data_IF_668942950353
#
_entry.id   IF_668942950353
#
_cell.length_a   1.000
_cell.length_b   1.000
_cell.length_c   1.000
_cell.angle_alpha   90.00
_cell.angle_beta   90.00
_cell.angle_gamma   90.00
#
_symmetry.space_group_name_H-M   'P 1'
#
loop_
_entity.id
_entity.type
_entity.pdbx_description
1 polymer ?
#
# COMPACT_ATOMS: atom_id res chain seq x y z
N UNK A 1 -49.86 25.17 36.82
CA UNK A 1 -49.18 24.46 38.35
C UNK A 1 -48.20 25.48 38.72
N UNK A 2 -48.17 25.51 40.16
CA UNK A 2 -47.28 26.64 40.52
C UNK A 2 -46.74 26.31 42.24
N UNK A 3 -45.74 26.35 42.66
CA UNK A 3 -45.28 26.31 44.04
C UNK A 3 -45.31 24.91 44.63
N UNK A 4 -44.81 24.25 45.59
CA UNK A 4 -43.84 25.09 46.47
C UNK A 4 -43.58 24.90 48.09
N UNK A 5 -43.21 24.43 48.50
CA UNK A 5 -42.78 24.42 50.52
C UNK A 5 -43.22 23.54 51.25
N UNK A 6 -42.47 22.73 51.70
CA UNK A 6 -42.46 22.87 53.48
C UNK A 6 -40.77 23.01 53.93
N UNK A 7 -40.30 23.76 55.12
CA UNK A 7 -41.02 23.81 56.35
C UNK A 7 -41.34 22.82 57.35
N UNK A 8 -40.16 22.41 58.58
CA UNK A 8 -39.74 23.69 59.45
C UNK A 8 -38.63 22.73 60.54
N UNK A 9 -38.21 23.31 61.49
CA UNK A 9 -36.63 23.41 61.75
C UNK A 9 -36.23 22.93 63.20
N UNK A 10 -35.22 23.12 63.62
CA UNK A 10 -34.61 23.43 65.38
C UNK A 10 -33.31 23.97 65.14
N UNK A 11 -32.92 24.94 65.64
CA UNK A 11 -32.38 25.25 67.15
C UNK A 11 -32.18 24.70 68.02
N UNK A 12 -31.02 25.05 68.35
CA UNK A 12 -30.15 26.42 69.09
C UNK A 12 -28.74 25.71 69.78
N UNK A 13 -27.74 26.53 70.82
CA UNK A 13 -27.71 28.50 70.77
C UNK A 13 -25.98 28.06 71.11
N UNK A 14 -25.78 29.65 71.53
CA UNK A 14 -25.48 30.31 71.87
C UNK A 14 -23.78 29.60 72.78
N UNK A 15 -22.85 31.01 73.08
CA UNK A 15 -22.21 32.25 72.91
C UNK A 15 -21.03 32.37 74.01
N UNK A 16 -20.35 32.96 73.48
CA UNK A 16 -19.26 33.73 74.20
C UNK A 16 -18.29 34.23 73.51
N UNK A 17 -17.90 35.42 72.90
CA UNK A 17 -17.46 36.58 73.91
C UNK A 17 -15.83 36.52 73.28
N UNK A 18 -15.57 37.76 72.78
CA UNK A 18 -13.96 38.33 72.44
C UNK A 18 -13.36 39.00 73.44
N UNK A 19 -11.93 39.37 73.41
CA UNK A 19 -10.97 39.90 74.48
C UNK A 19 -9.67 39.51 73.73
N UNK A 20 -9.21 41.00 73.15
CA UNK A 20 -7.55 40.92 72.60
C UNK A 20 -6.88 42.10 73.82
N UNK A 21 -5.82 42.08 74.24
CA UNK A 21 -4.98 42.25 73.52
C UNK A 21 -3.25 41.57 74.16
N UNK A 22 -2.08 42.14 73.63
CA UNK A 22 -0.59 42.50 74.04
C UNK A 22 0.28 42.16 72.59
N UNK A 23 1.40 43.33 73.23
CA UNK A 23 2.67 43.32 72.19
C UNK A 23 3.70 43.13 73.33
N UNK A 24 4.78 42.20 73.11
CA UNK A 24 6.15 42.57 72.84
C UNK A 24 7.33 41.16 72.74
N UNK A 25 8.08 40.62 72.07
CA UNK A 25 9.39 40.48 71.59
C UNK A 25 10.06 39.79 72.74
N UNK A 26 10.46 38.70 72.56
CA UNK A 26 12.09 38.20 72.73
C UNK A 26 12.56 37.44 71.93
N UNK A 27 13.56 36.99 71.77
CA UNK A 27 15.06 36.53 70.17
C UNK A 27 15.16 34.88 70.54
N UNK A 28 15.42 34.38 69.38
CA UNK A 28 16.40 33.30 69.57
C UNK A 28 16.21 31.58 69.58
N UNK A 29 15.81 30.96 68.49
CA UNK A 29 16.28 29.73 68.56
C UNK A 29 16.04 29.20 67.16
N UNK A 30 17.05 28.85 66.46
CA UNK A 30 16.47 28.01 65.13
C UNK A 30 16.52 26.48 64.55
N UNK A 31 15.41 26.64 64.07
CA UNK A 31 14.74 25.14 64.04
C UNK A 31 15.32 24.22 63.38
N UNK A 32 16.41 23.05 62.92
CA UNK A 32 16.96 22.51 62.01
C UNK A 32 15.92 21.80 60.78
N UNK A 33 16.58 21.94 60.00
CA UNK A 33 16.18 21.46 58.35
C UNK A 33 15.77 20.19 58.32
N UNK A 34 14.07 20.40 57.89
CA UNK A 34 13.65 19.25 56.95
C UNK A 34 13.98 18.84 55.97
N UNK A 35 14.40 18.03 55.40
CA UNK A 35 14.34 18.14 54.03
C UNK A 35 13.08 18.12 53.18
N UNK A 36 12.47 19.04 52.30
CA UNK A 36 11.64 18.66 51.60
C UNK A 36 11.21 17.97 51.23
N UNK A 37 10.38 16.70 50.60
CA UNK A 37 9.90 15.69 49.39
C UNK A 37 9.82 16.48 48.41
N UNK A 38 10.90 16.54 47.24
CA UNK A 38 10.47 16.80 46.15
C UNK A 38 9.97 16.21 45.04
N UNK A 39 8.70 16.89 45.02
CA UNK A 39 7.28 16.55 44.16
C UNK A 39 7.55 16.55 42.56
N UNK A 40 7.85 15.85 41.84
CA UNK A 40 8.31 15.64 40.57
C UNK A 40 6.79 15.42 39.13
N UNK A 41 6.85 17.01 39.56
CA UNK A 41 5.81 16.89 38.57
C UNK A 41 6.36 17.42 37.33
N UNK A 42 6.49 15.99 36.53
CA UNK A 42 7.31 15.66 35.10
C UNK A 42 6.20 16.64 33.78
N UNK A 43 6.78 17.91 33.75
CA UNK A 43 6.53 18.57 32.44
C UNK A 43 6.94 17.45 31.50
N UNK A 44 5.79 16.46 31.37
CA UNK A 44 5.69 16.07 29.71
C UNK A 44 5.06 17.26 28.86
N UNK A 45 6.24 18.19 28.27
CA UNK A 45 5.94 18.31 26.89
C UNK A 45 4.73 17.44 25.83
N UNK A 46 4.32 17.54 25.07
CA UNK A 46 3.81 16.28 24.43
C UNK A 46 5.03 16.02 22.95
N UNK A 47 5.58 14.95 23.23
CA UNK A 47 6.36 15.06 22.43
C UNK A 47 5.41 15.12 20.83
N UNK A 48 5.91 16.13 19.84
CA UNK A 48 5.57 16.01 18.59
C UNK A 48 4.85 14.38 18.01
N UNK A 49 4.60 14.33 17.29
CA UNK A 49 4.37 12.74 16.53
C UNK A 49 5.90 12.76 15.98
N UNK A 50 6.34 11.73 15.62
CA UNK A 50 7.45 11.69 14.65
C UNK A 50 7.46 12.24 13.37
N UNK A 51 7.77 13.32 12.46
CA UNK A 51 7.26 13.66 11.53
C UNK A 51 7.80 12.66 10.12
N UNK A 52 6.67 12.53 9.43
CA UNK A 52 6.87 11.59 8.15
C UNK A 52 8.33 12.16 7.44
N UNK A 53 8.91 11.08 6.94
CA UNK A 53 9.90 11.76 6.16
C UNK A 53 9.72 12.09 4.85
N UNK A 54 10.53 12.93 4.19
CA UNK A 54 10.69 14.32 3.58
C UNK A 54 10.10 13.26 2.38
N UNK A 55 9.30 13.96 1.20
CA UNK A 55 8.26 13.48 0.38
C UNK A 55 9.72 14.04 -0.57
N UNK A 56 9.78 13.59 -1.86
CA UNK A 56 10.62 13.84 -3.07
C UNK A 56 9.69 14.45 -3.62
N UNK A 57 10.22 15.94 -4.47
CA UNK A 57 9.28 16.52 -5.12
C UNK A 57 10.09 16.81 -6.40
N UNK A 58 9.75 16.80 -7.39
CA UNK A 58 10.84 16.89 -8.73
C UNK A 58 10.54 18.39 -8.90
N UNK A 59 11.30 18.99 -9.77
CA UNK A 59 10.82 20.05 -10.50
C UNK A 59 12.07 20.28 -11.82
N UNK A 60 10.72 20.13 -12.42
CA UNK A 60 11.29 20.39 -14.31
C UNK A 60 11.20 22.03 -14.58
N UNK A 61 12.31 22.85 -14.37
CA UNK A 61 12.49 24.02 -14.76
C UNK A 61 14.09 24.47 -15.37
N UNK A 62 14.21 25.04 -16.59
CA UNK A 62 15.27 25.89 -16.58
C UNK A 62 16.38 26.99 -15.64
N UNK A 63 15.00 27.54 -15.08
CA UNK A 63 15.49 28.77 -14.50
C UNK A 63 15.87 28.64 -13.11
N UNK A 64 17.16 28.92 -12.89
CA UNK A 64 17.79 28.93 -11.58
C UNK A 64 17.30 29.76 -10.44
N UNK A 65 16.52 30.52 -10.83
CA UNK A 65 15.74 31.61 -9.92
C UNK A 65 14.57 30.91 -9.20
N UNK A 66 14.06 30.11 -10.35
CA UNK A 66 12.80 29.18 -10.05
C UNK A 66 13.16 28.25 -8.95
N UNK A 67 13.81 27.95 -9.32
CA UNK A 67 14.43 26.83 -8.25
C UNK A 67 14.73 26.79 -7.04
N UNK A 68 15.35 28.42 -6.84
CA UNK A 68 15.81 28.79 -5.68
C UNK A 68 14.31 29.14 -4.76
N UNK A 69 13.62 30.04 -5.50
CA UNK A 69 12.19 30.71 -5.26
C UNK A 69 11.06 29.25 -4.46
N UNK A 70 11.16 28.37 -5.23
CA UNK A 70 10.53 27.23 -4.94
C UNK A 70 10.94 26.70 -3.83
N UNK A 71 12.45 26.20 -3.42
CA UNK A 71 12.76 25.98 -2.46
C UNK A 71 12.18 26.49 -1.33
N UNK A 72 12.91 28.03 -1.67
CA UNK A 72 12.17 28.75 0.38
C UNK A 72 11.04 28.80 -0.13
N UNK A 73 9.85 28.63 -0.79
CA UNK A 73 8.51 28.31 -0.67
C UNK A 73 8.58 27.37 0.06
N UNK A 74 8.74 26.02 -0.17
CA UNK A 74 8.88 24.77 0.30
C UNK A 74 9.24 24.59 1.77
N UNK A 75 10.40 25.21 2.13
CA UNK A 75 10.91 25.16 3.69
C UNK A 75 10.10 26.36 4.75
N UNK A 76 8.86 27.29 3.86
CA UNK A 76 8.00 28.04 4.73
C UNK A 76 6.34 27.04 4.88
N UNK A 77 6.29 25.60 4.30
CA UNK A 77 5.33 24.80 4.51
C UNK A 77 5.45 24.18 6.39
N UNK A 78 3.78 24.40 6.69
CA UNK A 78 3.50 24.10 8.20
C UNK A 78 3.26 22.60 8.18
N UNK A 79 3.14 21.99 7.42
CA UNK A 79 2.74 20.95 7.40
C UNK A 79 3.52 19.62 6.91
N UNK A 80 3.66 19.49 5.54
CA UNK A 80 4.35 18.47 5.17
C UNK A 80 5.59 19.14 4.24
N UNK A 81 7.04 17.95 4.65
CA UNK A 81 8.30 18.17 4.04
C UNK A 81 8.18 17.79 2.77
N UNK A 82 9.33 18.57 1.89
CA UNK A 82 9.26 18.11 0.87
C UNK A 82 10.86 17.79 0.54
N UNK A 83 11.92 17.16 0.12
CA UNK A 83 12.92 17.18 -0.43
C UNK A 83 13.35 17.47 -2.35
N UNK A 84 13.69 18.61 -2.32
CA UNK A 84 13.53 19.30 -3.68
C UNK A 84 14.73 18.48 -5.48
N UNK A 85 13.95 17.83 -5.69
CA UNK A 85 14.77 17.15 -7.00
C UNK A 85 14.57 17.95 -8.17
N UNK A 86 15.45 18.59 -9.01
CA UNK A 86 15.93 19.46 -9.59
C UNK A 86 15.92 18.90 -11.02
N UNK A 87 15.22 18.92 -12.21
CA UNK A 87 15.86 18.39 -14.05
C UNK A 87 15.74 20.38 -14.51
N UNK A 88 16.69 20.52 -15.31
CA UNK A 88 17.04 21.27 -15.95
C UNK A 88 16.43 21.54 -17.70
N UNK A 89 16.11 20.57 -18.10
CA UNK A 89 15.61 19.92 -19.40
C UNK A 89 14.34 19.28 -19.40
N UNK A 90 13.97 18.62 -20.21
CA UNK A 90 12.72 17.88 -20.68
C UNK A 90 13.42 16.41 -20.83
N UNK A 91 15.09 16.09 -21.30
CA UNK A 91 15.45 14.56 -20.65
C UNK A 91 15.49 14.33 -20.03
N UNK A 92 16.38 15.22 -18.67
CA UNK A 92 16.10 15.01 -17.13
C UNK A 92 14.86 14.43 -16.41
N UNK A 93 14.21 15.55 -17.20
CA UNK A 93 12.94 15.71 -16.43
C UNK A 93 11.84 14.69 -16.49
N UNK A 94 12.16 13.70 -18.28
CA UNK A 94 11.21 12.42 -18.21
C UNK A 94 12.39 11.09 -17.71
N UNK A 95 13.49 11.16 -17.45
CA UNK A 95 14.41 10.28 -17.47
C UNK A 95 14.00 10.22 -15.44
N UNK A 96 13.92 11.22 -14.61
CA UNK A 96 13.09 11.23 -13.64
C UNK A 96 12.08 10.77 -13.14
N UNK A 97 11.11 10.94 -14.39
CA UNK A 97 9.24 10.64 -13.92
C UNK A 97 9.78 9.34 -14.63
N UNK A 98 10.54 8.68 -15.36
CA UNK A 98 10.14 7.40 -15.61
C UNK A 98 11.17 6.32 -14.05
N UNK A 99 12.15 6.79 -13.92
CA UNK A 99 12.69 5.88 -12.74
C UNK A 99 11.58 6.16 -11.56
N UNK A 100 10.71 7.65 -10.91
CA UNK A 100 9.75 7.69 -10.25
C UNK A 100 10.40 7.41 -9.13
N UNK A 101 9.47 7.39 -8.09
CA UNK A 101 9.65 7.71 -6.44
C UNK A 101 9.59 9.28 -6.05
N UNK A 102 9.04 9.93 -6.94
CA UNK A 102 8.52 11.83 -6.14
C UNK A 102 7.50 11.25 -6.06
N UNK A 103 7.00 11.98 -4.64
CA UNK A 103 5.30 12.13 -4.55
C UNK A 103 4.30 13.04 -5.73
N UNK A 104 5.31 14.23 -6.09
CA UNK A 104 4.85 14.70 -7.07
C UNK A 104 5.75 15.65 -8.23
N UNK A 105 5.59 16.30 -9.21
CA UNK A 105 6.39 17.27 -10.23
C UNK A 105 5.67 18.68 -10.08
N UNK A 106 6.61 19.36 -10.12
CA UNK A 106 6.15 20.60 -10.54
C UNK A 106 7.06 20.74 -12.14
N UNK A 107 6.57 21.32 -12.93
CA UNK A 107 6.72 21.41 -14.68
C UNK A 107 6.23 22.54 -15.13
N UNK A 108 7.65 22.98 -15.56
CA UNK A 108 7.62 24.20 -16.48
C UNK A 108 6.65 23.90 -17.62
N UNK A 109 5.88 24.62 -18.65
CA UNK A 109 5.06 24.62 -20.08
C UNK A 109 6.45 24.64 -20.82
N UNK A 110 7.22 26.02 -20.63
CA UNK A 110 8.54 25.93 -21.67
C UNK A 110 9.98 25.69 -20.93
N UNK A 111 10.90 24.26 -21.97
CA UNK A 111 11.81 24.30 -21.42
C UNK A 111 13.19 24.64 -22.60
N UNK A 112 14.29 24.63 -22.43
CA UNK A 112 14.94 24.71 -23.29
C UNK A 112 15.20 24.07 -24.30
N UNK A 113 14.42 22.82 -24.08
CA UNK A 113 14.65 21.66 -25.14
C UNK A 113 13.36 20.76 -25.60
N UNK A 114 12.45 21.38 -25.46
CA UNK A 114 10.95 21.11 -25.75
C UNK A 114 9.72 21.77 -24.89
N UNK A 115 8.30 21.60 -24.67
CA UNK A 115 7.42 21.42 -24.42
C UNK A 115 7.00 20.45 -23.07
N UNK A 116 7.02 21.45 -22.03
CA UNK A 116 6.07 20.16 -20.77
C UNK A 116 4.61 19.25 -21.25
N UNK A 117 4.24 19.56 -21.78
CA UNK A 117 2.93 18.95 -22.37
C UNK A 117 3.18 17.50 -23.31
N UNK A 118 4.58 17.46 -24.14
CA UNK A 118 4.94 16.96 -24.63
C UNK A 118 5.75 15.43 -23.98
N UNK A 119 6.35 16.02 -22.93
CA UNK A 119 7.42 15.31 -21.98
C UNK A 119 6.02 14.85 -20.99
N UNK A 120 5.27 14.98 -20.83
CA UNK A 120 4.28 14.44 -19.55
C UNK A 120 3.20 13.13 -20.42
N UNK A 121 2.77 13.65 -21.85
CA UNK A 121 2.47 12.52 -22.57
C UNK A 121 3.22 11.62 -22.42
N UNK A 122 4.65 11.52 -22.95
CA UNK A 122 5.27 10.71 -23.03
C UNK A 122 5.75 9.37 -21.76
N UNK A 123 5.94 10.87 -20.66
CA UNK A 123 5.72 9.93 -19.07
C UNK A 123 4.13 9.00 -18.98
N UNK A 124 3.58 9.93 -19.14
CA UNK A 124 2.15 9.01 -19.33
C UNK A 124 2.21 7.65 -19.77
N UNK A 125 2.16 7.83 -20.89
CA UNK A 125 2.81 6.81 -22.25
C UNK A 125 3.21 5.96 -21.83
N UNK A 126 4.93 6.24 -21.17
CA UNK A 126 5.87 4.91 -20.29
C UNK A 126 5.42 4.66 -19.04
N UNK A 127 3.95 5.08 -18.31
CA UNK A 127 3.51 4.31 -17.06
C UNK A 127 3.49 5.67 -16.01
N UNK A 128 4.37 6.32 -16.16
CA UNK A 128 4.60 7.51 -15.31
C UNK A 128 2.85 7.99 -14.15
N UNK A 129 2.57 7.47 -12.98
CA UNK A 129 1.62 8.16 -12.49
C UNK A 129 2.20 8.75 -11.23
N UNK A 130 3.40 9.42 -11.50
CA UNK A 130 3.58 10.90 -10.84
C UNK A 130 2.11 12.10 -10.82
N UNK A 131 2.10 12.34 -10.18
CA UNK A 131 0.98 13.63 -10.14
C UNK A 131 2.07 14.90 -10.26
N UNK A 132 1.26 15.34 -11.95
CA UNK A 132 2.19 16.38 -12.37
C UNK A 132 1.13 17.41 -12.09
N UNK A 133 2.19 18.92 -11.60
CA UNK A 133 1.47 20.12 -11.63
C UNK A 133 2.45 21.00 -12.23
N UNK A 134 1.86 22.05 -13.52
CA UNK A 134 2.26 22.72 -14.16
C UNK A 134 2.58 24.16 -13.69
N UNK A 135 3.61 24.78 -14.33
CA UNK A 135 3.88 25.90 -13.51
C UNK A 135 3.91 27.01 -14.82
N UNK A 136 3.15 27.79 -15.34
CA UNK A 136 2.67 28.61 -16.41
C UNK A 136 3.61 29.85 -16.12
N UNK A 137 3.72 30.50 -17.18
CA UNK A 137 3.71 32.45 -17.51
C UNK A 137 2.89 32.59 -17.78
N UNK A 138 1.36 32.54 -17.88
CA UNK A 138 0.64 33.21 -19.03
C UNK A 138 -0.63 32.42 -18.57
N UNK A 139 -1.87 33.52 -18.44
CA UNK A 139 -3.22 32.99 -18.28
C UNK A 139 -4.13 32.17 -19.81
N UNK A 140 -3.64 31.96 -20.89
CA UNK A 140 -4.48 31.36 -21.87
C UNK A 140 -5.32 30.51 -21.98
N UNK A 141 -6.57 30.42 -22.02
CA UNK A 141 -7.85 29.55 -21.71
C UNK A 141 -7.56 28.31 -22.25
N UNK A 142 -7.12 28.29 -23.41
CA UNK A 142 -5.89 27.04 -24.37
C UNK A 142 -5.11 26.47 -23.43
N UNK A 143 -4.44 26.83 -22.87
CA UNK A 143 -3.38 26.43 -22.20
C UNK A 143 -3.44 25.19 -21.30
N UNK A 144 -4.59 26.08 -20.33
CA UNK A 144 -5.24 25.26 -18.99
C UNK A 144 -5.77 24.04 -19.62
N UNK A 145 -6.43 24.20 -20.27
CA UNK A 145 -7.37 22.70 -21.32
C UNK A 145 -6.44 21.88 -21.94
N UNK A 146 -5.19 22.13 -22.46
CA UNK A 146 -4.17 21.24 -22.81
C UNK A 146 -3.60 20.91 -21.88
N UNK A 147 -3.28 21.42 -20.49
CA UNK A 147 -2.26 20.77 -19.33
C UNK A 147 -3.22 19.63 -19.10
N UNK A 148 -4.77 19.66 -18.82
CA UNK A 148 -5.50 19.03 -17.68
C UNK A 148 -5.81 17.42 -19.09
N UNK A 149 -6.00 18.04 -20.12
CA UNK A 149 -5.96 16.59 -21.20
C UNK A 149 -4.43 15.34 -21.52
N UNK A 150 -3.56 16.29 -21.42
CA UNK A 150 -2.05 15.64 -21.44
C UNK A 150 -1.85 15.05 -19.83
N UNK A 151 -2.99 14.95 -18.63
CA UNK A 151 -3.18 13.91 -17.41
C UNK A 151 -2.78 14.91 -16.14
N UNK A 152 -2.46 16.47 -16.41
CA UNK A 152 -1.82 16.88 -15.21
C UNK A 152 -2.90 17.35 -14.07
N UNK A 153 -2.47 17.45 -12.73
CA UNK A 153 -3.98 17.80 -11.83
C UNK A 153 -3.80 18.60 -11.45
N UNK A 154 -3.26 19.88 -11.58
CA UNK A 154 -3.40 21.29 -11.85
C UNK A 154 -2.38 22.31 -12.20
N UNK A 155 -2.74 23.84 -12.30
CA UNK A 155 -1.48 24.18 -13.07
C UNK A 155 -1.63 25.49 -12.48
N UNK A 156 -0.36 26.28 -12.07
CA UNK A 156 0.16 27.34 -11.28
C UNK A 156 0.69 28.43 -12.09
N UNK A 157 0.08 30.01 -11.93
CA UNK A 157 0.84 30.88 -12.39
C UNK A 157 2.01 31.21 -11.68
N UNK A 158 3.07 31.11 -12.60
CA UNK A 158 4.58 30.99 -12.60
C UNK A 158 4.58 32.98 -11.54
N UNK A 159 4.03 33.93 -12.10
CA UNK A 159 3.78 35.57 -11.66
C UNK A 159 3.25 35.79 -10.06
N UNK A 160 1.88 34.87 -10.13
CA UNK A 160 1.24 34.83 -8.89
C UNK A 160 1.55 33.43 -7.67
N UNK A 161 2.65 33.13 -8.24
CA UNK A 161 3.17 31.56 -7.39
C UNK A 161 3.25 32.26 -6.14
N UNK A 162 2.75 31.49 -4.52
CA UNK A 162 2.84 31.66 -3.37
C UNK A 162 2.69 30.52 -2.59
N UNK A 163 4.00 30.70 -1.29
CA UNK A 163 3.71 29.49 -0.47
C UNK A 163 2.65 28.80 0.10
N UNK A 164 1.35 29.67 0.00
CA UNK A 164 0.19 29.14 0.12
C UNK A 164 -1.11 28.23 -0.66
N UNK A 165 -0.45 28.97 -1.98
CA UNK A 165 -0.80 28.66 -3.15
C UNK A 165 -0.16 27.22 -3.14
N UNK A 166 0.96 27.04 -3.51
CA UNK A 166 1.89 25.85 -3.99
C UNK A 166 1.62 24.55 -2.66
N UNK A 167 1.15 25.21 -1.27
CA UNK A 167 1.19 23.89 -0.20
C UNK A 167 -0.17 23.30 -0.64
N UNK A 168 -1.35 24.31 -1.28
CA UNK A 168 -3.01 23.63 -1.34
C UNK A 168 -2.88 22.59 -2.93
N UNK A 169 -2.13 22.82 -3.58
CA UNK A 169 -2.18 22.52 -4.91
C UNK A 169 -1.17 21.24 -4.71
N UNK A 170 -0.06 21.03 -3.72
CA UNK A 170 0.68 19.86 -3.95
C UNK A 170 -0.12 18.91 -2.56
N UNK A 171 -0.78 19.73 -1.73
CA UNK A 171 -2.35 18.50 -0.71
C UNK A 171 -3.29 18.08 -1.48
N UNK A 172 -3.75 19.00 -2.86
CA UNK A 172 -4.49 18.37 -3.53
C UNK A 172 -4.41 17.22 -4.35
N UNK A 173 -2.71 17.29 -4.72
CA UNK A 173 -2.29 16.25 -5.85
C UNK A 173 -2.08 15.24 -4.89
N UNK A 174 -1.21 14.89 -3.79
CA UNK A 174 -1.15 14.11 -2.94
C UNK A 174 -2.17 13.70 -2.68
N UNK A 175 -3.66 14.02 -1.96
CA UNK A 175 -4.99 13.40 -2.02
C UNK A 175 -5.23 12.53 -2.72
N UNK A 176 -5.40 13.32 -4.36
CA UNK A 176 -6.10 12.95 -4.73
C UNK A 176 -5.26 11.36 -5.65
N UNK A 177 -4.09 11.50 -6.01
CA UNK A 177 -2.91 10.43 -5.95
C UNK A 177 -2.98 9.10 -4.89
N UNK A 178 -3.22 9.58 -3.69
CA UNK A 178 -3.33 8.56 -2.65
C UNK A 178 -4.62 8.26 -3.02
N UNK A 179 -5.62 8.94 -3.43
CA UNK A 179 -7.37 7.89 -3.29
C UNK A 179 -7.60 7.17 -4.47
N UNK A 180 -6.87 7.55 -5.87
CA UNK A 180 -6.74 6.85 -7.07
C UNK A 180 -6.23 5.67 -6.80
N UNK A 181 -4.61 5.71 -5.97
CA UNK A 181 -4.33 4.45 -5.48
C UNK A 181 -4.73 3.62 -4.75
N UNK A 182 -5.31 3.99 -3.78
CA UNK A 182 -6.52 3.30 -3.01
C UNK A 182 -7.36 2.08 -4.11
N UNK A 183 -8.54 3.21 -4.83
CA UNK A 183 -9.14 2.61 -5.92
C UNK A 183 -8.53 1.89 -6.65
N UNK A 184 -7.07 1.97 -6.89
CA UNK A 184 -6.99 0.93 -7.32
C UNK A 184 -6.75 -0.52 -7.00
N UNK A 185 -6.22 -0.31 -5.74
CA UNK A 185 -5.73 -1.00 -5.03
C UNK A 185 -7.21 -2.12 -4.80
N UNK A 186 -8.49 -1.63 -4.04
CA UNK A 186 -9.49 -2.07 -4.20
C UNK A 186 -9.97 -2.91 -5.44
N UNK A 187 -9.66 -1.95 -6.58
CA UNK A 187 -9.99 -2.65 -8.04
C UNK A 187 -8.80 -3.92 -8.72
N UNK A 188 -8.13 -4.07 -7.98
CA UNK A 188 -7.18 -5.07 -8.30
C UNK A 188 -6.40 -5.96 -7.42
N UNK A 189 -6.39 -5.88 -6.19
CA UNK A 189 -6.22 -6.70 -5.01
C UNK A 189 -7.49 -7.42 -4.43
N UNK A 190 -6.95 -8.84 -3.75
CA UNK A 190 -7.96 -9.45 -2.80
C UNK A 190 -8.12 -8.68 -1.39
N UNK A 191 -8.99 -8.19 -0.70
CA UNK A 191 -8.71 -7.65 0.36
C UNK A 191 -8.19 -8.30 1.84
N UNK A 192 -8.60 -9.28 1.41
CA UNK A 192 -8.21 -10.70 2.87
C UNK A 192 -6.55 -10.85 2.84
N UNK A 193 -6.14 -11.64 1.42
CA UNK A 193 -5.02 -11.37 1.31
C UNK A 193 -3.56 -10.96 0.81
N UNK A 194 -4.35 -9.07 0.23
CA UNK A 194 -3.35 -8.41 -0.18
C UNK A 194 -2.69 -9.00 -1.84
N UNK A 195 -3.12 -10.30 -2.40
CA UNK A 195 -2.90 -10.73 -3.65
C UNK A 195 -3.21 -9.85 -4.79
N UNK A 196 -2.81 -10.00 -5.93
CA UNK A 196 -4.46 -9.98 -7.17
C UNK A 196 -5.57 -10.67 -6.76
N UNK A 197 -6.70 -9.85 -6.96
CA UNK A 197 -8.28 -10.42 -7.15
C UNK A 197 -8.09 -11.11 -8.30
N UNK A 198 -8.89 -11.86 -8.73
CA UNK A 198 -9.30 -12.76 -9.71
C UNK A 198 -9.45 -11.93 -10.91
N UNK A 199 -9.99 -11.09 -11.41
CA UNK A 199 -10.56 -9.61 -12.36
C UNK A 199 -9.08 -9.04 -12.65
N UNK A 200 -7.71 -9.06 -12.38
CA UNK A 200 -6.50 -8.61 -12.52
C UNK A 200 -5.74 -9.89 -12.97
N UNK A 201 -6.09 -11.18 -12.34
CA UNK A 201 -5.61 -12.37 -12.78
C UNK A 201 -5.79 -12.48 -14.54
N UNK A 202 -7.05 -12.44 -14.43
CA UNK A 202 -7.94 -12.86 -16.02
C UNK A 202 -7.10 -11.83 -17.18
N UNK A 203 -6.80 -10.39 -16.14
CA UNK A 203 -6.35 -9.71 -17.65
C UNK A 203 -5.16 -9.93 -17.68
N UNK A 204 -4.08 -10.12 -17.03
CA UNK A 204 -2.53 -10.22 -16.78
C UNK A 204 -2.43 -12.00 -17.83
N UNK A 205 -2.99 -12.39 -17.30
CA UNK A 205 -2.75 -14.07 -17.95
C UNK A 205 -3.03 -12.88 -19.72
N UNK A 206 -4.17 -13.09 -19.94
CA UNK A 206 -3.95 -12.79 -21.40
C UNK A 206 -3.44 -11.74 -22.34
N UNK A 207 -2.96 -10.77 -21.28
CA UNK A 207 -1.55 -10.08 -21.92
C UNK A 207 -0.24 -10.95 -21.72
N UNK A 208 0.38 -11.39 -21.04
CA UNK A 208 1.47 -12.13 -20.94
C UNK A 208 1.34 -13.62 -21.84
N UNK A 209 0.27 -14.14 -21.50
CA UNK A 209 -0.04 -15.85 -22.92
C UNK A 209 0.27 -14.94 -24.00
N UNK A 210 -0.48 -13.48 -24.69
CA UNK A 210 -0.25 -12.89 -26.22
C UNK A 210 1.05 -12.55 -26.20
N UNK A 211 2.00 -11.98 -25.16
CA UNK A 211 3.65 -12.04 -24.95
C UNK A 211 4.24 -13.07 -25.75
N UNK A 212 3.78 -14.23 -24.71
CA UNK A 212 5.00 -15.62 -24.81
C UNK A 212 4.34 -16.03 -26.06
N UNK A 213 3.22 -15.92 -26.58
CA UNK A 213 2.96 -17.05 -27.95
C UNK A 213 3.49 -15.96 -28.59
N UNK A 214 3.31 -14.65 -28.78
CA UNK A 214 4.16 -13.77 -29.99
C UNK A 214 5.58 -13.57 -29.94
N UNK A 215 6.19 -14.21 -29.01
CA UNK A 215 7.75 -14.40 -29.25
C UNK A 215 8.22 -15.43 -28.78
N UNK A 216 7.44 -16.43 -28.79
CA UNK A 216 7.96 -17.85 -28.41
C UNK A 216 8.62 -17.72 -27.41
N UNK A 217 8.15 -17.49 -25.98
CA UNK A 217 8.55 -18.03 -24.73
C UNK A 217 7.81 -18.44 -23.60
N UNK A 218 8.56 -19.67 -22.91
CA UNK A 218 7.67 -20.42 -22.46
C UNK A 218 7.00 -20.03 -20.88
N UNK A 219 5.87 -20.15 -20.59
CA UNK A 219 5.00 -19.31 -19.73
C UNK A 219 4.13 -20.54 -18.66
N UNK A 220 4.20 -20.78 -17.50
CA UNK A 220 3.41 -21.63 -16.72
C UNK A 220 1.83 -20.76 -15.83
N UNK A 221 1.72 -21.79 -15.53
CA UNK A 221 0.22 -21.72 -14.90
C UNK A 221 0.36 -22.40 -13.59
N UNK A 222 -0.07 -22.01 -12.32
CA UNK A 222 -0.60 -23.11 -11.44
C UNK A 222 -2.00 -22.73 -10.92
N UNK A 223 -2.45 -23.59 -10.80
CA UNK A 223 -3.74 -23.08 -10.10
C UNK A 223 -3.51 -24.00 -8.36
N UNK A 224 -4.24 -23.61 -7.54
CA UNK A 224 -3.65 -23.85 -6.16
C UNK A 224 -4.65 -23.86 -5.52
N UNK A 225 -5.18 -24.83 -4.38
CA UNK A 225 -6.35 -25.49 -3.82
C UNK A 225 -6.00 -25.73 -2.34
N UNK A 226 -6.53 -25.33 -1.19
CA UNK A 226 -5.63 -25.26 0.06
C UNK A 226 -6.25 -26.72 0.53
N UNK A 227 -5.76 -27.58 0.77
CA UNK A 227 -6.41 -28.95 1.38
C UNK A 227 -7.30 -29.02 2.74
N UNK A 228 -8.76 -29.79 2.37
CA UNK A 228 -9.21 -29.72 3.60
C UNK A 228 -9.50 -28.58 4.21
N UNK A 229 -9.68 -27.19 3.28
CA UNK A 229 -9.68 -26.07 3.98
C UNK A 229 -11.25 -25.78 4.30
N UNK A 230 -12.14 -26.50 4.03
CA UNK A 230 -13.62 -26.62 4.39
C UNK A 230 -13.73 -26.86 5.89
N UNK A 231 -12.59 -28.04 6.21
CA UNK A 231 -13.17 -28.99 7.66
C UNK A 231 -12.19 -28.04 8.43
N UNK A 232 -10.92 -26.42 7.46
CA UNK A 232 -10.62 -25.59 9.15
C UNK A 232 -11.69 -24.86 9.37
N UNK A 233 -12.58 -24.38 8.59
CA UNK A 233 -14.04 -23.80 9.40
C UNK A 233 -14.56 -24.16 9.45
N UNK A 234 -15.09 -25.42 9.35
CA UNK A 234 -16.17 -25.86 10.21
C UNK A 234 -15.71 -26.43 11.89
N UNK A 235 -13.97 -26.21 11.93
CA UNK A 235 -13.62 -26.97 12.89
C UNK A 235 -13.05 -25.83 14.10
N UNK A 236 -12.65 -24.86 13.30
CA UNK A 236 -12.04 -23.66 14.02
C UNK A 236 -12.74 -22.10 13.77
N UNK A 237 -13.48 -22.04 12.69
CA UNK A 237 -14.34 -21.19 12.70
C UNK A 237 -13.98 -20.06 11.26
N UNK A 238 -14.70 -19.18 11.06
CA UNK A 238 -13.96 -18.49 9.71
C UNK A 238 -13.10 -17.43 10.23
N UNK A 239 -12.89 -17.17 11.07
CA UNK A 239 -11.43 -16.14 11.20
C UNK A 239 -10.28 -17.23 11.18
N UNK A 240 -10.20 -18.38 11.53
CA UNK A 240 -9.11 -19.26 11.40
C UNK A 240 -9.04 -19.51 10.29
N UNK A 241 -9.98 -19.87 9.13
CA UNK A 241 -10.22 -19.67 7.37
C UNK A 241 -9.23 -18.49 7.44
N UNK A 242 -9.84 -17.48 7.65
CA UNK A 242 -9.07 -16.16 6.84
C UNK A 242 -8.14 -15.75 7.34
N UNK A 243 -7.23 -16.77 8.41
CA UNK A 243 -5.89 -16.57 9.19
C UNK A 243 -5.26 -18.12 8.02
N UNK A 244 -5.45 -18.68 7.54
CA UNK A 244 -5.45 -19.70 6.90
C UNK A 244 -4.94 -19.01 5.11
N UNK A 245 -6.14 -18.51 4.98
CA UNK A 245 -5.61 -17.92 3.85
C UNK A 245 -4.29 -16.96 3.33
N UNK A 246 -4.49 -16.04 4.23
CA UNK A 246 -3.40 -15.17 4.45
C UNK A 246 -1.86 -16.09 4.56
N UNK A 247 -1.82 -17.21 5.52
CA UNK A 247 -0.38 -17.60 5.53
C UNK A 247 -0.23 -18.26 4.21
N UNK A 248 -1.06 -19.10 3.75
CA UNK A 248 -0.86 -19.38 2.33
C UNK A 248 -0.07 -18.76 1.56
N UNK A 249 -1.10 -17.49 1.30
CA UNK A 249 -0.86 -16.49 0.63
C UNK A 249 0.10 -15.74 0.28
N UNK A 250 0.80 -15.40 1.86
CA UNK A 250 2.14 -15.11 2.56
C UNK A 250 3.22 -15.80 2.05
N UNK A 251 2.90 -17.44 1.61
CA UNK A 251 3.82 -18.21 1.37
C UNK A 251 3.97 -18.33 0.52
N UNK A 252 3.26 -18.27 -0.31
CA UNK A 252 3.06 -18.31 -1.92
C UNK A 252 3.77 -17.14 -2.28
N UNK A 253 3.57 -15.80 -2.00
CA UNK A 253 3.85 -14.76 -2.40
C UNK A 253 5.02 -14.07 -2.85
N UNK A 254 6.14 -14.57 -0.91
CA UNK A 254 7.48 -14.43 -0.75
C UNK A 254 8.33 -15.45 -1.52
N UNK A 255 8.02 -16.39 -2.09
CA UNK A 255 8.84 -17.53 -2.81
C UNK A 255 8.45 -17.21 -4.28
N UNK A 256 7.59 -16.46 -4.87
CA UNK A 256 7.32 -15.91 -6.45
C UNK A 256 8.58 -14.86 -6.35
N UNK A 257 8.83 -14.92 -7.95
CA UNK A 257 10.02 -14.11 -8.48
C UNK A 257 9.07 -12.38 -8.69
N UNK A 258 9.60 -11.34 -8.59
CA UNK A 258 9.07 -9.71 -8.97
C UNK A 258 8.67 -10.20 -10.01
N UNK A 259 8.88 -11.22 -11.06
CA UNK A 259 8.41 -11.03 -11.91
C UNK A 259 7.22 -11.86 -12.46
N UNK A 260 7.02 -12.92 -11.56
CA UNK A 260 5.42 -13.44 -11.36
C UNK A 260 4.59 -13.19 -10.63
N UNK A 261 2.88 -13.29 -11.34
CA UNK A 261 1.88 -12.94 -10.52
C UNK A 261 1.30 -13.68 -9.62
N UNK A 262 1.05 -13.28 -8.63
CA UNK A 262 0.10 -14.39 -7.49
C UNK A 262 -1.27 -13.71 -7.59
N UNK A 263 -2.31 -14.55 -7.31
CA UNK A 263 -4.04 -14.20 -7.15
C UNK A 263 -4.58 -15.11 -6.27
N UNK A 264 -5.43 -14.40 -5.84
CA UNK A 264 -6.77 -15.47 -5.17
C UNK A 264 -7.62 -15.55 -6.24
N UNK A 265 -7.70 -16.27 -6.68
CA UNK A 265 -8.60 -16.79 -7.46
C UNK A 265 -9.93 -17.27 -7.18
N UNK A 266 -9.98 -18.15 -6.50
CA UNK A 266 -11.46 -18.22 -5.52
C UNK A 266 -11.37 -18.45 -4.44
N UNK A 267 -12.08 -19.06 -3.61
CA UNK A 267 -12.95 -18.75 -2.13
C UNK A 267 -11.58 -19.49 -1.44
N UNK A 268 -10.94 -20.58 -1.64
CA UNK A 268 -9.75 -21.24 -1.38
C UNK A 268 -8.33 -21.67 -2.37
N UNK A 269 -8.87 -21.07 -3.27
CA UNK A 269 -7.91 -21.03 -4.59
C UNK A 269 -6.88 -20.24 -4.74
N UNK A 270 -5.69 -19.97 -4.81
CA UNK A 270 -4.73 -19.05 -5.55
C UNK A 270 -4.52 -19.64 -7.07
N UNK A 271 -3.68 -18.80 -7.73
CA UNK A 271 -3.26 -18.66 -8.78
C UNK A 271 -2.24 -17.95 -8.83
N UNK A 272 -0.77 -18.77 -9.80
CA UNK A 272 0.33 -17.96 -9.79
C UNK A 272 0.86 -18.16 -11.04
N UNK A 273 0.83 -16.90 -12.10
CA UNK A 273 1.66 -17.17 -13.49
C UNK A 273 3.17 -16.79 -13.30
N UNK A 274 3.74 -17.81 -14.24
CA UNK A 274 5.28 -17.92 -14.42
C UNK A 274 5.75 -17.59 -15.68
N UNK A 275 6.54 -16.65 -15.74
CA UNK A 275 6.75 -15.85 -17.18
C UNK A 275 7.79 -16.93 -17.47
N UNK A 276 8.36 -16.72 -18.45
CA UNK A 276 9.88 -17.55 -19.22
C UNK A 276 10.10 -19.15 -17.92
N UNK A 277 9.48 -19.74 -17.86
CA UNK A 277 9.06 -20.76 -17.35
C UNK A 277 8.42 -22.18 -17.86
N UNK A 278 8.73 -22.93 -17.98
CA UNK A 278 8.48 -24.74 -18.39
C UNK A 278 7.37 -25.37 -17.37
N UNK A 279 6.81 -25.84 -17.72
CA UNK A 279 5.69 -26.79 -17.07
C UNK A 279 6.98 -27.78 -16.17
N UNK A 280 8.08 -28.40 -16.23
CA UNK A 280 9.51 -29.02 -15.25
C UNK A 280 9.52 -27.99 -14.33
N UNK A 281 10.12 -26.73 -14.79
CA UNK A 281 10.52 -25.51 -13.99
C UNK A 281 9.32 -25.61 -12.82
N UNK A 282 8.07 -25.23 -13.31
CA UNK A 282 7.05 -24.54 -12.72
C UNK A 282 6.40 -25.48 -11.53
N UNK A 283 6.38 -26.84 -12.08
CA UNK A 283 5.87 -28.00 -11.10
C UNK A 283 7.44 -28.01 -9.81
N UNK A 284 8.95 -27.91 -10.57
CA UNK A 284 9.41 -27.73 -8.80
C UNK A 284 9.06 -27.20 -8.25
N UNK A 285 9.08 -25.20 -8.60
CA UNK A 285 8.76 -24.03 -7.81
C UNK A 285 7.66 -24.62 -6.87
N UNK A 286 6.69 -24.99 -7.66
CA UNK A 286 5.35 -25.53 -6.77
C UNK A 286 5.20 -26.34 -5.79
N UNK A 287 6.10 -27.26 -5.92
CA UNK A 287 6.61 -28.29 -5.00
C UNK A 287 7.27 -27.93 -3.58
N UNK A 288 8.38 -27.01 -4.26
CA UNK A 288 9.17 -26.48 -2.69
C UNK A 288 8.41 -25.47 -2.25
N UNK A 289 7.23 -24.78 -2.81
CA UNK A 289 6.48 -24.13 -2.15
C UNK A 289 5.67 -24.48 -1.20
N UNK A 290 4.96 -25.78 -2.00
CA UNK A 290 4.15 -26.98 -1.21
C UNK A 290 4.86 -27.50 0.21
N UNK A 291 5.93 -28.09 0.15
CA UNK A 291 6.98 -28.72 0.96
C UNK A 291 7.70 -27.36 1.63
N UNK A 292 7.41 -26.21 1.70
CA UNK A 292 7.88 -25.21 3.16
C UNK A 292 6.66 -25.08 3.59
N UNK A 293 5.26 -24.92 3.23
CA UNK A 293 3.97 -24.55 3.33
C UNK A 293 3.88 -26.04 4.94
N UNK A 294 4.23 -26.91 4.48
CA UNK A 294 3.92 -28.25 5.27
C UNK A 294 4.81 -28.39 6.37
N UNK A 295 6.29 -27.30 6.05
CA UNK A 295 6.77 -27.74 7.58
C UNK A 295 6.76 -26.09 8.24
N UNK A 296 5.86 -24.86 7.73
CA UNK A 296 5.45 -23.79 8.16
C UNK A 296 3.75 -23.73 9.08
N UNK A 297 3.59 -24.73 10.05
CA UNK A 297 1.89 -24.45 10.13
C UNK A 297 1.60 -22.77 10.43
N UNK A 298 0.24 -22.90 10.23
CA UNK A 298 -0.44 -21.42 10.33
C UNK A 298 -0.73 -21.44 11.95
N UNK A 299 -0.06 -20.33 12.69
CA UNK A 299 -0.15 -20.24 13.79
C UNK A 299 -1.24 -19.05 14.29
N UNK A 300 -2.19 -19.73 15.08
CA UNK A 300 -3.41 -18.17 15.77
C UNK A 300 -3.78 -18.29 17.24
N UNK A 301 -2.85 -17.53 17.56
CA UNK A 301 -2.35 -17.31 18.53
C UNK A 301 -1.58 -18.87 19.34
N UNK A 302 -1.90 -19.46 20.17
CA UNK A 302 -0.92 -20.43 20.72
C UNK A 302 -1.69 -21.72 19.91
N UNK A 303 -2.55 -21.64 18.78
CA UNK A 303 -2.50 -22.70 18.04
C UNK A 303 -1.73 -23.06 16.92
N UNK A 304 -1.13 -24.01 16.38
CA UNK A 304 -0.29 -24.22 15.51
C UNK A 304 -0.92 -25.34 14.48
N UNK A 305 -1.86 -24.96 13.41
CA UNK A 305 -2.85 -25.40 12.68
C UNK A 305 -1.75 -26.31 11.73
N UNK A 306 -1.34 -27.37 11.15
CA UNK A 306 -0.77 -28.14 10.00
C UNK A 306 -1.76 -27.46 8.68
N UNK A 307 -0.98 -26.91 7.65
CA UNK A 307 -1.90 -26.73 6.31
C UNK A 307 -0.95 -27.41 5.07
N UNK A 308 -1.88 -27.94 3.69
CA UNK A 308 -1.27 -28.21 2.82
C UNK A 308 -2.19 -27.82 1.90
N UNK A 309 -1.06 -27.88 0.51
CA UNK A 309 -2.39 -27.33 -0.62
C UNK A 309 -1.91 -28.64 -2.28
N UNK A 310 -3.05 -28.50 -2.67
CA UNK A 310 -2.89 -30.02 -4.14
C UNK A 310 -2.44 -27.86 -5.49
N UNK A 311 -1.65 -28.77 -6.32
CA UNK A 311 -1.54 -27.49 -7.17
C UNK A 311 -1.49 -28.29 -8.66
N UNK A 312 -1.88 -27.92 -9.65
CA UNK A 312 -2.02 -28.20 -10.81
C UNK A 312 -1.47 -27.30 -11.68
N UNK A 313 -0.39 -27.70 -12.30
CA UNK A 313 0.65 -26.81 -13.36
C UNK A 313 0.45 -27.07 -15.11
N UNK A 314 -0.03 -25.93 -15.65
CA UNK A 314 0.32 -26.59 -17.46
C UNK A 314 0.80 -24.95 -17.63
N UNK A 315 1.79 -25.32 -18.86
CA UNK A 315 2.66 -24.37 -19.70
C UNK A 315 2.17 -24.14 -20.81
N UNK A 316 2.66 -22.88 -21.95
CA UNK A 316 2.78 -22.61 -23.10
C UNK A 316 4.33 -23.03 -23.65
N UNK A 317 4.49 -23.65 -24.56
CA UNK A 317 2.97 -23.56 -25.89
C UNK A 317 1.96 -25.30 -25.54
N UNK A 318 2.78 -26.21 -24.86
CA UNK A 318 2.93 -27.50 -24.73
C UNK A 318 1.17 -27.63 -24.00
N UNK A 319 0.81 -27.40 -23.42
CA UNK A 319 -0.77 -27.42 -22.83
C UNK A 319 -2.02 -26.35 -23.30
N UNK A 320 -1.63 -25.26 -24.38
CA UNK A 320 -2.51 -24.78 -24.48
C UNK A 320 -1.82 -23.08 -25.07
N UNK A 321 -2.43 -22.23 -26.18
CA UNK A 321 -2.20 -21.28 -26.60
C UNK A 321 -2.84 -20.17 -25.91
N UNK A 322 -4.26 -20.27 -25.11
CA UNK A 322 -5.20 -19.75 -25.36
C UNK A 322 -5.21 -19.70 -23.31
N UNK A 323 -5.64 -18.44 -22.81
CA UNK A 323 -5.86 -18.16 -21.24
C UNK A 323 -7.06 -19.63 -20.63
N UNK A 324 -8.23 -19.91 -21.62
CA UNK A 324 -9.35 -20.59 -21.26
C UNK A 324 -8.63 -22.05 -21.97
N UNK A 325 -8.08 -22.54 -22.20
CA UNK A 325 -7.29 -23.60 -22.28
C UNK A 325 -6.10 -24.23 -21.68
N UNK A 326 -5.54 -23.09 -21.19
CA UNK A 326 -4.27 -23.33 -20.34
C UNK A 326 -5.02 -23.20 -18.95
N UNK A 327 -5.77 -22.50 -18.49
CA UNK A 327 -6.78 -22.80 -17.04
C UNK A 327 -7.57 -24.28 -17.13
N UNK A 328 -7.89 -24.77 -18.21
CA UNK A 328 -8.46 -25.96 -18.02
C UNK A 328 -7.59 -26.91 -17.89
N UNK A 329 -6.83 -27.01 -18.72
CA UNK A 329 -5.35 -27.90 -18.12
C UNK A 329 -4.95 -28.38 -16.70
N UNK A 330 -4.39 -26.73 -16.33
CA UNK A 330 -3.75 -26.90 -14.98
C UNK A 330 -5.33 -27.29 -14.10
N UNK A 331 -6.66 -26.78 -13.81
CA UNK A 331 -7.79 -27.45 -13.32
C UNK A 331 -7.58 -29.17 -12.99
N UNK A 332 -7.33 -29.45 -14.77
CA UNK A 332 -7.24 -30.93 -14.92
C UNK A 332 -6.25 -31.97 -14.04
N UNK A 333 -5.08 -31.02 -13.60
CA UNK A 333 -3.41 -31.64 -13.45
C UNK A 333 -3.94 -31.26 -11.45
N UNK A 334 -4.56 -30.31 -11.13
CA UNK A 334 -5.48 -29.58 -9.93
C UNK A 334 -6.32 -30.59 -9.12
N UNK A 335 -7.37 -31.56 -10.13
CA UNK A 335 -8.28 -32.32 -10.01
C UNK A 335 -7.47 -33.47 -10.04
N UNK A 336 -6.24 -33.95 -10.91
CA UNK A 336 -6.09 -34.91 -10.70
C UNK A 336 -4.86 -34.78 -9.54
N UNK A 337 -3.89 -34.22 -8.69
CA UNK A 337 -3.51 -33.82 -8.00
C UNK A 337 -4.49 -34.15 -6.26
N UNK A 338 -5.40 -33.88 -6.07
CA UNK A 338 -6.40 -33.83 -5.32
C UNK A 338 -6.82 -35.54 -5.20
N UNK A 339 -7.21 -35.97 -6.48
CA UNK A 339 -7.79 -37.47 -6.77
C UNK A 339 -6.64 -38.52 -5.90
N UNK A 340 -5.17 -38.07 -5.93
CA UNK A 340 -4.28 -39.09 -5.93
C UNK A 340 -3.98 -38.83 -4.56
N UNK A 341 -4.54 -38.43 -3.71
CA UNK A 341 -4.35 -37.96 -2.08
C UNK A 341 -3.94 -36.77 -1.59
N UNK A 342 -4.02 -35.61 -2.29
CA UNK A 342 -3.74 -34.48 -1.74
C UNK A 342 -2.17 -33.88 -1.28
N UNK A 343 -1.49 -32.49 -0.99
CA UNK A 343 -0.56 -32.41 -0.47
C UNK A 343 0.11 -32.38 -1.80
N UNK A 344 0.04 -32.45 -3.28
CA UNK A 344 1.39 -32.33 -4.35
C UNK A 344 1.12 -31.43 -5.39
N UNK A 345 2.15 -31.68 -6.39
CA UNK A 345 2.01 -30.43 -7.42
C UNK A 345 2.24 -31.84 -8.87
N UNK A 346 0.93 -31.52 -9.61
CA UNK A 346 0.88 -32.58 -10.80
C UNK A 346 1.16 -31.71 -12.11
N UNK A 347 1.87 -31.89 -13.32
CA UNK A 347 1.62 -30.82 -14.66
C UNK A 347 0.60 -31.22 -15.50
N UNK A 348 -0.01 -31.08 -16.06
CA UNK A 348 -1.07 -31.79 -16.73
C UNK A 348 -0.40 -32.66 -17.78
N UNK A 349 0.57 -32.79 -18.26
CA UNK A 349 1.19 -34.00 -18.81
C UNK A 349 1.13 -35.22 -17.96
N UNK A 350 1.69 -34.78 -16.25
CA UNK A 350 1.46 -36.35 -15.53
C UNK A 350 0.16 -36.39 -15.19
N UNK A 351 -1.16 -35.57 -15.39
CA UNK A 351 -2.22 -35.84 -15.33
C UNK A 351 -2.74 -36.66 -16.22
N UNK A 352 -2.43 -36.64 -17.52
CA UNK A 352 -2.60 -37.00 -18.91
C UNK A 352 -2.17 -38.64 -18.51
N UNK A 353 -1.07 -39.07 -18.39
CA UNK A 353 -0.42 -40.06 -17.86
C UNK A 353 -0.76 -40.46 -16.72
N UNK A 354 -0.96 -40.41 -16.02
CA UNK A 354 -2.14 -40.82 -14.94
C UNK A 354 -3.32 -41.36 -14.90
N UNK A 355 -3.91 -40.29 -15.74
CA UNK A 355 -5.15 -41.60 -16.50
C UNK A 355 -5.00 -42.67 -17.39
N UNK A 356 -4.42 -42.40 -18.26
CA UNK A 356 -3.81 -43.42 -19.28
C UNK A 356 -3.25 -44.69 -18.56
N UNK A 357 -2.84 -44.77 -17.25
CA UNK A 357 -2.59 -45.84 -16.48
C UNK A 357 -3.82 -46.42 -15.60
N UNK A 358 -5.03 -45.61 -15.59
CA UNK A 358 -6.22 -45.74 -14.50
C UNK A 358 -7.33 -46.47 -15.61
N UNK A 359 -6.84 -46.47 -17.08
CA UNK A 359 -7.99 -47.48 -17.99
C UNK A 359 -7.63 -49.06 -18.14
#
# INVERSE_FOLDING_TARGET
MRRARAANPGRAASAGRILRPGRRRRLCAAPRSRPRRANPRSSTTPRRPPMPPPRRLLLIDDERLQHRLVGQMLRQFRGAHFDLEIASNCREGLEQLRSGGHAAALLDYRLTDGDGLSLLAEARAAGCRTPVIFLTANTGDDLDMAALEAGAVDYLEKAALSPKMLERSLRYALRLSESLEQLRQLATRDQLTGLLNRREFDRILGDELARCVRFDRPAALALIDIDHFKKVNDTHGHPAGDAVLQHVAGIIAAQARDVDFVARYGGEEMAVIMVETTAGAARVAMARMAAHLARTPCRIGELALPVTFSAGVAAVPDDGLTPAALIAAADHALYAAKRGGRNRVFSAQEAQLAQAVAV
#
